data_IF_518945261000
#
_entry.id   IF_518945261000
#
_cell.length_a   1.000
_cell.length_b   1.000
_cell.length_c   1.000
_cell.angle_alpha   90.00
_cell.angle_beta   90.00
_cell.angle_gamma   90.00
#
_symmetry.space_group_name_H-M   'P 1'
#
loop_
_entity.id
_entity.type
_entity.pdbx_description
1 polymer ?
#
# COMPACT_ATOMS: atom_id res chain seq x y z
N UNK A 1 -32.92 -12.55 2.14
CA UNK A 1 -31.97 -13.98 2.43
C UNK A 1 -33.42 -14.49 2.96
N UNK A 2 -34.58 -14.69 3.91
CA UNK A 2 -35.71 -15.14 4.38
C UNK A 2 -36.65 -16.11 3.47
N UNK A 3 -36.34 -15.18 2.10
CA UNK A 3 -37.33 -15.51 1.12
C UNK A 3 -36.89 -16.41 0.48
N UNK A 4 -35.69 -16.59 0.66
CA UNK A 4 -35.26 -17.79 -0.49
C UNK A 4 -34.89 -18.84 0.37
N UNK A 5 -34.85 -18.90 1.38
CA UNK A 5 -34.25 -20.13 2.31
C UNK A 5 -32.67 -19.91 2.23
N UNK A 6 -32.47 -18.71 2.33
CA UNK A 6 -31.01 -19.23 2.42
C UNK A 6 -30.17 -18.16 3.27
N UNK A 7 -28.89 -18.44 4.17
CA UNK A 7 -28.24 -17.96 5.00
C UNK A 7 -26.70 -17.65 3.62
N UNK A 8 -26.30 -16.74 4.93
CA UNK A 8 -24.57 -16.22 3.99
C UNK A 8 -23.86 -16.70 5.08
N UNK A 9 -22.48 -16.84 4.76
CA UNK A 9 -20.97 -17.25 5.92
C UNK A 9 -21.21 -16.78 7.19
N UNK A 10 -21.50 -15.41 6.90
CA UNK A 10 -22.07 -14.61 8.80
C UNK A 10 -23.22 -15.28 9.47
N UNK A 11 -24.57 -15.52 8.45
CA UNK A 11 -25.38 -15.56 9.16
C UNK A 11 -25.35 -17.19 9.96
N UNK A 12 -23.98 -18.22 9.37
CA UNK A 12 -23.90 -19.62 9.48
C UNK A 12 -23.04 -19.29 11.28
N UNK A 13 -22.44 -18.36 11.25
CA UNK A 13 -21.52 -18.20 12.00
C UNK A 13 -22.27 -17.59 13.51
N UNK A 14 -22.95 -16.83 13.03
CA UNK A 14 -23.54 -16.21 14.23
C UNK A 14 -24.76 -17.26 14.51
N UNK A 15 -25.70 -17.85 13.75
CA UNK A 15 -26.70 -18.51 14.43
C UNK A 15 -25.69 -19.86 14.76
N UNK A 16 -24.81 -20.38 14.44
CA UNK A 16 -23.89 -21.63 15.34
C UNK A 16 -23.43 -20.94 16.30
N UNK A 17 -23.32 -19.72 16.61
CA UNK A 17 -22.97 -19.20 18.71
C UNK A 17 -24.30 -19.07 18.82
N UNK A 18 -25.29 -18.56 18.54
CA UNK A 18 -26.66 -18.95 18.97
C UNK A 18 -27.14 -20.40 19.90
N UNK A 19 -26.91 -21.07 18.60
CA UNK A 19 -26.73 -22.87 18.68
C UNK A 19 -26.48 -23.26 19.93
N UNK A 20 -25.25 -22.95 20.27
CA UNK A 20 -24.12 -23.35 21.08
C UNK A 20 -24.45 -22.75 22.47
N UNK A 21 -24.41 -21.37 22.58
CA UNK A 21 -25.33 -20.23 23.54
C UNK A 21 -26.36 -21.28 24.17
N UNK A 22 -27.50 -21.70 23.58
CA UNK A 22 -28.97 -22.40 23.98
C UNK A 22 -28.25 -24.00 24.44
N UNK A 23 -27.53 -24.89 23.64
CA UNK A 23 -26.77 -26.08 24.42
C UNK A 23 -26.35 -26.12 25.52
N UNK A 24 -25.60 -24.62 26.03
CA UNK A 24 -25.14 -24.73 27.26
C UNK A 24 -26.02 -24.43 28.65
N UNK A 25 -27.08 -23.08 28.20
CA UNK A 25 -28.34 -23.35 28.89
C UNK A 25 -28.98 -24.39 29.53
N UNK A 26 -28.99 -25.07 28.40
CA UNK A 26 -29.98 -26.45 28.32
C UNK A 26 -29.19 -27.77 29.04
N UNK A 27 -27.52 -27.24 29.75
CA UNK A 27 -27.37 -28.12 30.37
C UNK A 27 -25.85 -29.63 29.18
N UNK A 28 -26.56 -29.38 27.93
CA UNK A 28 -25.94 -30.20 27.27
C UNK A 28 -24.37 -29.68 27.12
N UNK A 29 -23.14 -30.73 26.90
CA UNK A 29 -21.90 -30.68 26.40
C UNK A 29 -21.18 -31.34 25.55
N UNK A 30 -19.99 -30.77 25.01
CA UNK A 30 -19.76 -31.23 24.00
C UNK A 30 -17.92 -31.80 24.65
N UNK A 31 -17.27 -32.68 24.16
CA UNK A 31 -16.47 -33.57 25.25
C UNK A 31 -15.06 -32.90 24.18
N UNK A 32 -15.10 -31.54 24.27
CA UNK A 32 -13.66 -30.81 23.82
C UNK A 32 -12.62 -30.69 24.72
N UNK A 33 -11.50 -30.89 24.92
CA UNK A 33 -10.57 -30.39 25.68
C UNK A 33 -9.61 -29.30 25.28
N UNK A 34 -9.35 -29.11 24.01
CA UNK A 34 -8.73 -27.99 23.30
C UNK A 34 -9.46 -27.13 22.21
N UNK A 35 -9.34 -26.28 22.20
CA UNK A 35 -10.22 -25.14 21.08
C UNK A 35 -8.66 -24.48 20.10
N UNK A 36 -8.24 -25.05 19.30
CA UNK A 36 -6.78 -24.34 18.27
C UNK A 36 -7.24 -23.78 17.20
N UNK A 37 -7.09 -22.53 17.46
CA UNK A 37 -7.33 -21.43 16.11
C UNK A 37 -5.91 -21.16 15.86
N UNK A 38 -5.64 -21.00 14.74
CA UNK A 38 -4.40 -20.39 13.90
C UNK A 38 -4.78 -19.23 12.90
N UNK A 39 -3.56 -19.07 12.90
CA UNK A 39 -3.66 -17.33 12.21
C UNK A 39 -4.86 -16.60 12.89
N UNK A 40 -4.97 -16.30 14.16
CA UNK A 40 -6.01 -15.65 14.93
C UNK A 40 -5.87 -14.42 14.73
N UNK A 41 -4.87 -13.38 14.81
CA UNK A 41 -4.67 -12.10 14.23
C UNK A 41 -5.70 -12.20 13.20
N UNK A 42 -6.32 -12.71 12.20
CA UNK A 42 -7.05 -12.68 11.17
C UNK A 42 -8.35 -12.73 11.80
N UNK A 43 -9.21 -13.03 12.71
CA UNK A 43 -10.38 -13.30 13.48
C UNK A 43 -11.33 -12.21 13.55
N UNK A 44 -12.31 -12.13 13.16
CA UNK A 44 -13.65 -11.43 13.52
C UNK A 44 -14.20 -11.34 14.52
N UNK A 45 -14.74 -9.80 14.82
CA UNK A 45 -15.75 -10.52 16.14
C UNK A 45 -16.92 -11.90 16.41
N UNK A 46 -17.30 -11.87 15.05
CA UNK A 46 -18.18 -13.16 15.27
C UNK A 46 -17.86 -14.69 15.61
N UNK A 47 -16.38 -15.09 14.41
CA UNK A 47 -15.65 -15.79 15.10
C UNK A 47 -14.97 -16.21 16.04
N UNK A 48 -14.64 -14.71 16.74
CA UNK A 48 -14.13 -14.65 18.44
C UNK A 48 -15.45 -14.89 19.40
N UNK A 49 -16.40 -14.83 19.01
CA UNK A 49 -17.74 -15.15 19.96
C UNK A 49 -18.48 -16.08 19.89
N UNK A 50 -18.11 -17.33 18.73
CA UNK A 50 -18.39 -18.41 18.45
C UNK A 50 -17.24 -19.59 19.00
N UNK A 51 -15.91 -18.88 18.87
CA UNK A 51 -14.68 -19.29 19.67
C UNK A 51 -14.82 -19.12 21.06
N UNK A 52 -15.52 -18.36 21.61
CA UNK A 52 -15.54 -17.87 23.14
C UNK A 52 -16.66 -18.94 23.55
N UNK A 53 -18.13 -19.05 23.27
CA UNK A 53 -19.18 -19.82 23.22
C UNK A 53 -18.55 -21.12 23.09
N UNK A 54 -18.16 -21.83 22.54
CA UNK A 54 -17.99 -23.21 22.21
C UNK A 54 -16.34 -23.48 23.30
N UNK A 55 -15.88 -22.81 23.74
CA UNK A 55 -15.02 -22.92 24.45
C UNK A 55 -15.71 -23.04 25.70
N UNK A 56 -16.90 -22.62 26.83
CA UNK A 56 -17.72 -22.22 27.26
C UNK A 56 -18.56 -23.33 27.36
N UNK A 57 -19.01 -24.09 26.39
CA UNK A 57 -20.14 -25.58 26.39
C UNK A 57 -18.83 -26.37 26.40
N UNK A 58 -18.08 -26.28 26.36
CA UNK A 58 -17.09 -27.57 26.36
C UNK A 58 -16.02 -27.94 27.57
N UNK A 59 -15.77 -26.57 28.44
CA UNK A 59 -14.91 -26.38 29.31
C UNK A 59 -13.60 -26.31 29.02
N UNK A 60 -13.08 -25.89 27.72
CA UNK A 60 -12.38 -26.35 26.80
C UNK A 60 -11.04 -24.98 27.05
N UNK A 61 -9.30 -25.62 26.60
CA UNK A 61 -8.84 -24.58 26.95
C UNK A 61 -8.56 -23.81 25.30
N UNK A 62 -8.57 -22.67 25.05
CA UNK A 62 -8.28 -21.89 23.80
C UNK A 62 -6.79 -21.95 23.70
N UNK A 63 -6.44 -22.14 22.53
CA UNK A 63 -4.71 -21.81 22.47
C UNK A 63 -5.03 -21.61 21.02
N UNK A 64 -4.54 -19.72 20.82
CA UNK A 64 -4.58 -18.72 19.70
C UNK A 64 -2.79 -18.72 18.95
N UNK A 65 -2.67 -19.17 17.97
CA UNK A 65 -1.67 -18.82 17.32
C UNK A 65 -2.02 -17.71 16.32
N UNK A 66 -0.78 -17.34 15.96
CA UNK A 66 -0.79 -15.95 14.94
C UNK A 66 0.31 -14.85 15.14
N UNK A 67 0.41 -14.15 14.11
CA UNK A 67 1.79 -12.93 14.21
C UNK A 67 0.57 -12.01 13.60
N UNK A 68 0.45 -10.70 14.46
CA UNK A 68 -0.07 -9.33 14.38
C UNK A 68 0.80 -8.77 13.59
N UNK A 69 2.09 -9.01 13.30
CA UNK A 69 2.50 -8.11 11.55
C UNK A 69 2.03 -8.45 10.42
N UNK A 70 1.69 -9.99 10.09
CA UNK A 70 0.70 -10.15 8.82
C UNK A 70 -1.04 -10.07 9.40
N UNK A 71 -1.18 -9.21 9.93
CA UNK A 71 -2.88 -9.15 10.22
C UNK A 71 -3.18 -7.93 8.72
N UNK A 72 -3.24 -8.90 7.71
CA UNK A 72 -3.86 -7.93 6.77
C UNK A 72 -5.18 -7.46 5.97
N UNK A 73 -6.70 -8.40 6.95
CA UNK A 73 -7.43 -8.42 6.16
C UNK A 73 -8.62 -7.26 7.14
N UNK A 74 -8.23 -6.30 7.74
CA UNK A 74 -9.17 -5.34 8.44
C UNK A 74 -10.57 -5.38 7.72
N UNK A 75 -10.07 -4.63 6.36
CA UNK A 75 -11.29 -4.45 4.86
C UNK A 75 -12.09 -5.91 4.84
N UNK A 76 -11.89 -6.80 5.65
CA UNK A 76 -12.49 -8.26 5.32
C UNK A 76 -13.22 -8.57 6.87
N UNK A 77 -13.10 -7.42 7.81
CA UNK A 77 -13.52 -7.59 8.92
C UNK A 77 -12.97 -8.25 10.32
N UNK A 78 -11.36 -8.30 10.21
CA UNK A 78 -10.35 -8.78 10.84
C UNK A 78 -10.50 -7.58 12.49
N UNK A 79 -10.16 -7.90 13.51
CA UNK A 79 -10.01 -7.20 14.33
C UNK A 79 -8.80 -7.50 15.43
N UNK A 80 -7.39 -6.60 15.09
CA UNK A 80 -6.50 -7.65 15.72
C UNK A 80 -6.32 -7.00 16.85
N UNK A 81 -7.08 -6.53 17.40
CA UNK A 81 -7.43 -5.98 19.19
C UNK A 81 -7.39 -7.30 19.83
N UNK A 82 -8.57 -8.06 19.08
CA UNK A 82 -8.66 -9.74 19.36
C UNK A 82 -7.28 -10.35 19.79
N UNK A 83 -6.65 -10.11 19.15
CA UNK A 83 -5.14 -10.84 19.42
C UNK A 83 -3.96 -9.89 20.07
N UNK A 84 -3.90 -8.94 19.87
CA UNK A 84 -2.92 -8.15 20.80
C UNK A 84 -3.66 -8.20 22.44
N UNK A 85 -5.12 -8.14 22.79
CA UNK A 85 -5.53 -7.57 24.06
C UNK A 85 -6.13 -9.07 24.44
N UNK A 86 -5.72 -10.26 23.95
CA UNK A 86 -6.13 -12.36 24.39
C UNK A 86 -6.43 -11.97 25.62
N UNK A 87 -5.43 -11.43 26.39
CA UNK A 87 -5.35 -12.15 28.06
C UNK A 87 -7.23 -11.10 28.09
N UNK A 88 -6.89 -9.86 27.86
CA UNK A 88 -8.49 -8.94 28.40
C UNK A 88 -9.87 -9.61 28.15
N UNK A 89 -9.26 -10.61 26.63
CA UNK A 89 -10.45 -10.76 26.46
C UNK A 89 -11.13 -12.37 26.65
N UNK A 90 -10.11 -13.11 27.38
CA UNK A 90 -10.40 -14.35 28.19
C UNK A 90 -10.31 -14.19 29.66
N UNK A 91 -9.73 -13.25 29.95
CA UNK A 91 -9.79 -12.84 31.25
C UNK A 91 -8.39 -13.30 32.24
N UNK A 92 -7.54 -14.49 31.08
CA UNK A 92 -6.23 -14.51 31.86
C UNK A 92 -5.62 -15.56 30.50
N UNK A 93 -4.36 -15.63 30.34
CA UNK A 93 -3.93 -16.65 29.28
C UNK A 93 -2.06 -16.54 29.78
N UNK A 94 -1.19 -17.49 28.75
CA UNK A 94 -0.18 -17.51 28.64
C UNK A 94 0.52 -17.19 27.92
N UNK A 95 1.12 -16.19 27.37
CA UNK A 95 1.71 -15.95 25.85
C UNK A 95 3.03 -16.41 25.73
N UNK A 96 3.47 -16.99 24.26
CA UNK A 96 4.89 -17.22 24.13
C UNK A 96 4.92 -16.91 22.56
N UNK A 97 6.15 -16.27 22.53
CA UNK A 97 6.75 -15.99 21.66
C UNK A 97 7.49 -17.07 21.13
N UNK A 98 7.87 -17.67 19.46
CA UNK A 98 8.20 -18.20 18.68
C UNK A 98 9.28 -17.69 18.13
N UNK A 99 10.39 -17.37 17.87
CA UNK A 99 11.34 -16.14 17.82
C UNK A 99 12.75 -16.84 17.17
N UNK A 100 12.72 -18.30 16.57
CA UNK A 100 13.26 -18.41 15.51
C UNK A 100 12.76 -18.85 14.27
N UNK A 101 12.55 -18.60 12.71
CA UNK A 101 12.12 -18.86 11.91
C UNK A 101 13.37 -19.30 10.81
N UNK A 102 12.80 -20.14 10.21
CA UNK A 102 14.13 -21.42 8.98
C UNK A 102 13.71 -20.56 7.21
N UNK A 103 12.95 -19.45 7.32
CA UNK A 103 12.37 -19.22 5.93
C UNK A 103 13.16 -18.19 5.46
N UNK A 104 13.44 -17.08 6.10
CA UNK A 104 13.96 -15.73 5.42
C UNK A 104 15.26 -16.08 6.24
N UNK A 105 16.09 -15.07 5.32
CA UNK A 105 17.77 -14.51 5.84
C UNK A 105 17.27 -13.61 7.25
N UNK A 106 18.50 -13.78 7.90
CA UNK A 106 18.41 -12.69 8.91
C UNK A 106 18.59 -11.37 8.46
N UNK A 107 18.86 -11.17 7.64
CA UNK A 107 19.32 -9.40 7.37
C UNK A 107 17.68 -9.04 6.53
N UNK A 108 16.97 -9.88 5.90
CA UNK A 108 15.29 -9.53 5.66
C UNK A 108 14.73 -9.47 6.96
N UNK A 109 14.98 -10.07 7.80
CA UNK A 109 14.20 -10.48 9.12
C UNK A 109 14.31 -8.53 9.84
N UNK A 110 16.09 -8.45 9.81
CA UNK A 110 16.28 -7.13 10.77
C UNK A 110 15.74 -6.12 9.84
N UNK A 111 15.48 -6.38 8.73
CA UNK A 111 15.10 -5.20 7.74
C UNK A 111 13.50 -4.91 7.72
N UNK A 112 13.00 -6.17 7.66
CA UNK A 112 11.19 -6.24 7.56
C UNK A 112 10.87 -5.92 8.97
N UNK A 113 11.72 -6.03 9.85
CA UNK A 113 11.05 -6.31 11.19
C UNK A 113 11.16 -5.05 11.99
N UNK A 114 12.59 -4.22 11.91
CA UNK A 114 12.70 -2.88 12.17
C UNK A 114 11.76 -1.70 11.40
N UNK A 115 11.42 -2.05 9.84
CA UNK A 115 10.10 -1.80 9.30
C UNK A 115 8.79 -1.62 10.15
N UNK A 116 8.80 -2.70 10.35
CA UNK A 116 7.24 -3.15 11.06
C UNK A 116 7.13 -2.50 12.55
N UNK A 117 7.70 -3.14 13.33
CA UNK A 117 8.48 -2.27 14.44
C UNK A 117 8.25 -0.81 14.42
N UNK A 118 7.95 -0.18 13.42
CA UNK A 118 8.07 1.33 13.84
C UNK A 118 6.56 1.97 13.97
N UNK A 119 5.88 0.72 13.91
CA UNK A 119 4.09 1.11 14.92
C UNK A 119 4.45 0.44 16.02
N UNK A 120 4.55 1.30 17.03
CA UNK A 120 3.86 0.98 18.51
C UNK A 120 3.56 0.40 18.52
N UNK A 121 2.60 -0.17 18.02
CA UNK A 121 1.18 -1.19 19.17
C UNK A 121 1.23 -2.30 18.11
N UNK A 122 2.01 -2.51 17.36
CA UNK A 122 2.63 -3.97 16.83
C UNK A 122 3.53 -4.67 18.29
N UNK A 123 3.41 -6.27 18.56
CA UNK A 123 4.24 -6.47 19.43
C UNK A 123 5.40 -6.60 19.27
N UNK A 124 6.53 -6.02 20.03
CA UNK A 124 7.68 -5.91 20.07
C UNK A 124 8.35 -7.71 19.82
N UNK A 125 8.91 -8.15 18.61
CA UNK A 125 9.54 -9.13 18.49
C UNK A 125 10.88 -9.35 18.36
N UNK A 126 12.11 -10.53 18.45
CA UNK A 126 13.08 -10.30 18.09
C UNK A 126 13.67 -11.86 17.50
N UNK A 127 13.27 -11.75 16.47
CA UNK A 127 13.27 -12.85 15.58
C UNK A 127 14.86 -12.97 15.10
N UNK A 128 15.23 -14.21 15.27
CA UNK A 128 16.20 -14.97 14.44
C UNK A 128 16.69 -16.11 13.55
N UNK A 129 16.70 -16.20 12.68
CA UNK A 129 17.13 -17.12 11.32
C UNK A 129 18.74 -17.69 11.36
N UNK A 130 19.00 -18.94 11.20
CA UNK A 130 20.65 -19.09 11.35
C UNK A 130 20.81 -18.97 9.78
N UNK A 131 20.26 -18.74 8.88
CA UNK A 131 20.41 -17.97 7.73
C UNK A 131 21.06 -16.45 7.23
N UNK A 132 21.98 -16.64 6.46
CA UNK A 132 22.56 -14.85 6.07
C UNK A 132 22.50 -14.94 4.52
N UNK A 133 22.60 -13.79 4.16
CA UNK A 133 22.93 -13.33 2.51
C UNK A 133 23.00 -11.99 2.73
N UNK A 134 24.24 -11.81 1.35
CA UNK A 134 24.57 -10.52 1.32
C UNK A 134 23.31 -9.93 0.31
N UNK A 135 22.88 -8.43 0.33
CA UNK A 135 22.00 -7.58 -0.51
C UNK A 135 21.04 -8.35 -0.10
N UNK A 136 20.16 -8.15 0.81
CA UNK A 136 19.02 -9.18 1.01
C UNK A 136 17.84 -8.58 0.42
N UNK A 137 18.05 -7.17 0.46
CA UNK A 137 17.01 -6.20 0.03
C UNK A 137 17.63 -5.43 -1.53
N UNK A 138 16.82 -5.33 -2.10
CA UNK A 138 17.33 -4.67 -3.72
C UNK A 138 16.55 -4.05 -4.23
N UNK A 139 16.59 -2.63 -4.37
CA UNK A 139 15.74 -1.62 -5.25
C UNK A 139 16.23 -1.19 -6.54
N UNK A 140 15.59 -1.67 -7.59
CA UNK A 140 15.93 -1.67 -9.20
C UNK A 140 14.64 -0.31 -9.48
N UNK A 141 15.76 0.85 -9.47
CA UNK A 141 15.07 1.96 -10.52
C UNK A 141 14.48 1.93 -11.94
N UNK A 142 13.77 2.78 -12.36
CA UNK A 142 13.42 3.05 -13.54
C UNK A 142 12.69 4.46 -13.98
N UNK A 143 13.09 5.39 -14.99
CA UNK A 143 12.71 6.68 -15.21
C UNK A 143 11.79 6.75 -16.03
N UNK A 144 11.03 7.68 -15.47
CA UNK A 144 9.66 8.30 -16.55
C UNK A 144 9.93 9.19 -17.09
N UNK A 145 11.07 9.43 -17.43
CA UNK A 145 10.81 10.91 -17.68
C UNK A 145 12.05 10.11 -19.53
N UNK A 146 11.42 9.87 -19.71
CA UNK A 146 11.32 9.28 -21.34
C UNK A 146 10.28 9.42 -22.64
N UNK A 147 11.21 10.00 -23.61
CA UNK A 147 10.16 10.28 -25.23
C UNK A 147 9.39 9.47 -25.30
N UNK A 148 7.82 9.91 -24.98
CA UNK A 148 6.68 9.01 -25.05
C UNK A 148 7.00 8.74 -26.90
N UNK A 149 7.63 9.13 -27.33
CA UNK A 149 7.39 8.38 -28.80
C UNK A 149 8.39 7.08 -29.42
N UNK A 150 9.46 7.36 -28.12
CA UNK A 150 10.42 5.94 -28.37
C UNK A 150 9.31 4.41 -27.74
N UNK A 151 8.34 4.75 -27.11
CA UNK A 151 7.38 3.93 -26.78
C UNK A 151 6.14 3.90 -26.92
N UNK A 152 5.76 4.46 -28.19
CA UNK A 152 4.37 3.84 -28.82
C UNK A 152 4.19 3.16 -29.44
N UNK A 153 3.05 2.31 -29.09
CA UNK A 153 2.63 1.38 -29.26
C UNK A 153 3.58 0.02 -28.86
N UNK A 154 4.41 0.50 -27.73
CA UNK A 154 5.16 -0.59 -26.59
C UNK A 154 4.43 -1.05 -25.40
N UNK A 155 3.23 0.02 -25.10
CA UNK A 155 2.74 -0.23 -24.02
C UNK A 155 3.63 0.77 -22.71
N UNK A 156 3.63 1.94 -23.25
CA UNK A 156 4.47 3.33 -22.56
C UNK A 156 5.17 3.14 -20.91
N UNK A 157 4.55 3.76 -20.19
CA UNK A 157 5.14 3.21 -18.88
C UNK A 157 5.65 1.95 -18.57
N UNK A 158 4.58 0.96 -18.54
CA UNK A 158 4.44 -0.17 -18.31
C UNK A 158 5.28 -1.25 -19.08
N UNK A 159 5.84 -1.08 -20.58
CA UNK A 159 7.11 -1.83 -20.98
C UNK A 159 8.14 -1.27 -20.03
N UNK A 160 8.57 -0.22 -19.24
CA UNK A 160 9.85 -0.03 -18.65
C UNK A 160 9.56 -0.75 -17.34
N UNK A 161 8.84 -0.88 -16.72
CA UNK A 161 8.92 -1.79 -15.73
C UNK A 161 8.78 -2.85 -15.79
N UNK A 162 8.11 -4.14 -17.25
CA UNK A 162 8.42 -5.29 -17.80
C UNK A 162 9.64 -5.68 -17.51
N UNK A 163 10.54 -4.72 -18.46
CA UNK A 163 11.71 -4.48 -18.78
C UNK A 163 12.37 -4.70 -18.00
N UNK A 164 12.42 -4.04 -16.67
CA UNK A 164 13.22 -4.04 -15.43
C UNK A 164 13.04 -5.08 -14.28
N UNK A 165 11.81 -5.87 -14.39
CA UNK A 165 11.11 -6.95 -14.30
C UNK A 165 11.90 -8.36 -14.82
N UNK A 166 11.86 -8.21 -15.95
CA UNK A 166 12.91 -9.33 -16.90
C UNK A 166 14.05 -9.31 -16.34
N UNK A 167 14.55 -7.94 -16.57
CA UNK A 167 16.07 -8.00 -15.92
C UNK A 167 16.49 -8.72 -15.34
N UNK A 168 15.81 -8.22 -14.01
CA UNK A 168 15.78 -8.84 -12.56
C UNK A 168 15.89 -10.42 -12.92
N UNK A 169 14.57 -11.25 -13.54
CA UNK A 169 14.25 -12.47 -13.53
C UNK A 169 15.43 -13.24 -14.48
N UNK A 170 15.95 -12.63 -15.02
CA UNK A 170 17.09 -12.78 -16.00
C UNK A 170 18.73 -12.92 -15.22
N UNK A 171 18.74 -12.13 -14.17
CA UNK A 171 20.11 -11.96 -12.93
C UNK A 171 19.42 -12.99 -11.98
N UNK A 172 18.58 -13.33 -11.62
CA UNK A 172 18.07 -14.33 -10.85
C UNK A 172 18.37 -15.96 -11.63
N UNK A 173 17.95 -16.10 -12.53
CA UNK A 173 17.94 -17.13 -13.10
C UNK A 173 19.43 -17.78 -13.70
N UNK A 174 19.91 -16.63 -14.47
CA UNK A 174 21.19 -17.24 -14.40
C UNK A 174 21.95 -17.08 -13.32
N UNK A 175 22.24 -16.49 -11.74
CA UNK A 175 22.49 -17.47 -11.08
C UNK A 175 22.10 -19.01 -10.60
N UNK A 176 21.08 -18.85 -10.40
CA UNK A 176 19.88 -20.31 -9.82
C UNK A 176 19.16 -20.42 -10.77
N UNK A 177 18.95 -21.16 -11.80
CA UNK A 177 18.02 -21.55 -13.20
C UNK A 177 17.02 -22.30 -12.85
N UNK A 178 16.80 -23.22 -11.68
CA UNK A 178 15.77 -23.61 -11.18
C UNK A 178 15.16 -22.83 -9.86
N UNK A 179 14.96 -21.77 -9.68
CA UNK A 179 14.95 -20.47 -8.48
C UNK A 179 13.52 -19.94 -8.55
N UNK A 180 12.41 -20.30 -7.77
CA UNK A 180 11.33 -20.36 -8.13
C UNK A 180 11.38 -18.21 -7.64
N UNK A 181 10.28 -17.80 -8.20
CA UNK A 181 10.33 -16.15 -8.49
C UNK A 181 8.56 -16.00 -8.34
N UNK A 182 8.57 -14.77 -7.48
CA UNK A 182 7.10 -14.71 -7.16
C UNK A 182 7.05 -12.84 -7.56
N UNK A 183 5.68 -12.67 -8.75
CA UNK A 183 6.13 -11.59 -8.87
C UNK A 183 4.72 -10.79 -7.35
N UNK A 184 5.10 -9.76 -6.66
CA UNK A 184 4.33 -9.58 -6.27
C UNK A 184 3.60 -8.08 -6.98
N UNK A 185 1.87 -7.76 -6.82
CA UNK A 185 1.76 -6.27 -7.27
C UNK A 185 0.92 -6.15 -5.96
N UNK A 186 0.64 -5.02 -5.49
CA UNK A 186 -0.36 -4.51 -4.65
C UNK A 186 -1.91 -4.39 -5.05
N UNK A 187 -1.90 -4.92 -6.28
CA UNK A 187 -3.15 -4.58 -6.93
C UNK A 187 -3.24 -5.89 -7.95
N UNK A 188 -4.87 -6.36 -8.41
CA UNK A 188 -4.61 -7.64 -9.32
C UNK A 188 -4.16 -6.94 -11.02
N UNK A 189 -4.77 -5.77 -10.83
CA UNK A 189 -4.41 -4.69 -12.07
C UNK A 189 -2.77 -4.48 -12.44
N UNK A 190 -2.21 -4.91 -11.67
CA UNK A 190 -0.84 -5.14 -11.68
C UNK A 190 -0.32 -6.05 -13.08
N UNK A 191 -0.43 -7.15 -12.77
CA UNK A 191 -0.43 -8.23 -13.65
C UNK A 191 -1.21 -7.81 -14.76
N UNK A 192 -2.22 -6.81 -15.02
CA UNK A 192 -2.60 -6.42 -16.55
C UNK A 192 -1.90 -5.67 -17.08
N UNK A 193 -1.17 -4.35 -16.05
CA UNK A 193 -0.69 -3.71 -16.66
C UNK A 193 1.04 -4.55 -17.00
N UNK A 194 1.68 -4.96 -16.31
CA UNK A 194 3.00 -6.09 -17.12
C UNK A 194 2.43 -6.53 -18.52
N UNK A 195 1.58 -7.59 -18.07
CA UNK A 195 1.17 -8.07 -19.62
C UNK A 195 1.04 -6.72 -20.80
N UNK A 196 0.46 -5.41 -20.46
CA UNK A 196 0.79 -4.47 -22.10
C UNK A 196 2.26 -4.56 -22.34
N UNK A 197 3.09 -4.74 -21.54
CA UNK A 197 4.59 -4.67 -21.53
C UNK A 197 4.97 -5.86 -22.54
N UNK A 198 6.46 -5.82 -23.81
CA UNK A 198 6.27 -6.97 -24.66
C UNK A 198 7.23 -8.27 -24.05
N UNK A 199 7.28 -8.20 -22.73
CA UNK A 199 7.60 -8.86 -22.38
C UNK A 199 6.83 -10.36 -21.57
N UNK A 200 5.20 -9.60 -20.94
CA UNK A 200 4.55 -10.61 -21.23
C UNK A 200 3.30 -10.79 -21.04
N UNK A 201 2.99 -11.49 -21.12
CA UNK A 201 1.46 -12.18 -21.77
C UNK A 201 0.44 -12.11 -20.49
N UNK A 202 -0.25 -11.57 -20.54
CA UNK A 202 -1.75 -11.76 -18.99
C UNK A 202 -2.50 -12.41 -19.76
N UNK A 203 -3.32 -13.43 -19.10
CA UNK A 203 -4.16 -14.35 -19.91
C UNK A 203 -5.62 -13.77 -18.80
N UNK A 204 -6.51 -12.99 -19.90
CA UNK A 204 -7.37 -12.49 -18.80
C UNK A 204 -8.80 -13.53 -18.02
N UNK A 205 -8.89 -14.60 -19.01
CA UNK A 205 -9.22 -16.05 -18.55
C UNK A 205 -8.99 -16.47 -17.02
N UNK A 206 -7.65 -16.64 -17.15
CA UNK A 206 -7.21 -17.34 -15.76
C UNK A 206 -6.89 -16.22 -14.80
N UNK A 207 -6.64 -15.08 -15.47
CA UNK A 207 -6.06 -13.65 -14.79
C UNK A 207 -4.54 -14.29 -14.40
N UNK A 208 -3.80 -14.90 -15.33
CA UNK A 208 -2.38 -15.49 -14.55
C UNK A 208 -1.52 -14.70 -15.75
N UNK A 209 -0.28 -14.44 -15.22
CA UNK A 209 0.31 -13.88 -16.07
C UNK A 209 2.02 -14.52 -16.56
N UNK A 210 2.19 -14.93 -17.58
CA UNK A 210 3.35 -15.67 -18.20
C UNK A 210 4.60 -15.05 -18.68
N UNK A 211 5.94 -15.27 -18.51
CA UNK A 211 7.19 -14.71 -19.50
C UNK A 211 7.72 -15.29 -20.71
N UNK A 212 7.59 -14.57 -21.53
CA UNK A 212 7.40 -14.89 -23.14
C UNK A 212 8.84 -15.83 -23.38
N UNK A 213 9.20 -15.36 -22.23
CA UNK A 213 11.06 -15.45 -22.60
C UNK A 213 11.64 -16.69 -21.60
N UNK A 214 10.80 -17.03 -20.68
CA UNK A 214 11.09 -17.95 -19.57
C UNK A 214 9.86 -18.88 -19.29
N UNK A 215 9.07 -19.68 -20.63
CA UNK A 215 7.60 -20.48 -20.54
C UNK A 215 8.43 -21.49 -19.81
N UNK A 216 7.50 -21.98 -18.87
CA UNK A 216 8.05 -23.15 -18.12
C UNK A 216 8.54 -23.02 -16.90
N UNK A 217 8.62 -21.99 -16.51
CA UNK A 217 9.38 -21.43 -15.10
C UNK A 217 8.30 -21.63 -14.20
N UNK A 218 9.20 -21.56 -13.09
CA UNK A 218 8.54 -21.42 -11.56
C UNK A 218 8.25 -19.65 -11.77
N UNK A 219 7.57 -18.83 -12.10
CA UNK A 219 7.54 -17.62 -12.23
C UNK A 219 5.79 -17.33 -12.18
N UNK A 220 5.50 -16.51 -11.33
CA UNK A 220 4.15 -16.73 -11.00
C UNK A 220 3.82 -14.82 -10.11
N UNK A 221 2.30 -14.67 -10.35
CA UNK A 221 2.03 -13.49 -10.27
C UNK A 221 0.82 -13.14 -9.15
N UNK A 222 1.12 -12.80 -7.99
CA UNK A 222 -0.03 -12.69 -7.40
C UNK A 222 -0.40 -11.42 -6.78
N UNK A 223 -0.98 -10.76 -6.03
CA UNK A 223 -1.27 -9.87 -4.92
C UNK A 223 -0.95 -10.27 -3.50
N UNK A 224 -0.24 -9.16 -2.63
CA UNK A 224 0.14 -9.36 -1.69
C UNK A 224 -0.84 -10.15 -0.61
N UNK A 225 -1.96 -9.85 -0.47
CA UNK A 225 -2.69 -10.27 0.01
C UNK A 225 -3.26 -12.03 -0.11
N UNK A 226 -3.02 -12.40 -1.58
CA UNK A 226 -3.34 -14.08 -2.03
C UNK A 226 -2.19 -14.76 -1.69
N UNK A 227 -0.38 -13.65 -1.43
CA UNK A 227 0.72 -14.51 -1.43
C UNK A 227 1.20 -14.87 0.43
N UNK A 228 0.18 -14.06 1.28
CA UNK A 228 0.48 -14.32 2.51
C UNK A 228 0.00 -16.27 2.91
N UNK A 229 1.29 -16.23 3.02
CA UNK A 229 1.07 -18.24 4.11
C UNK A 229 2.53 -18.60 2.79
N UNK A 230 2.52 -17.93 1.67
CA UNK A 230 3.32 -18.88 0.23
C UNK A 230 4.61 -18.23 1.05
N UNK A 231 6.01 -18.73 0.36
CA UNK A 231 7.30 -18.59 0.54
C UNK A 231 7.99 -19.23 -0.90
N UNK A 232 8.67 -18.22 -1.84
CA UNK A 232 9.60 -18.38 -2.66
C UNK A 232 10.57 -18.18 -2.77
N UNK A 233 11.62 -18.67 -3.44
CA UNK A 233 13.40 -18.47 -3.40
C UNK A 233 13.62 -16.97 -3.65
N UNK A 234 12.95 -16.11 -4.60
CA UNK A 234 13.06 -14.94 -4.78
C UNK A 234 11.36 -14.34 -4.95
N UNK A 235 11.55 -13.13 -4.64
CA UNK A 235 9.66 -12.35 -4.78
C UNK A 235 10.58 -10.19 -5.46
N UNK A 236 9.87 -10.39 -6.37
CA UNK A 236 9.97 -9.03 -6.85
C UNK A 236 8.47 -8.33 -6.56
N UNK A 237 8.29 -7.50 -6.40
CA UNK A 237 7.31 -6.08 -6.17
C UNK A 237 7.78 -5.37 -6.79
N UNK A 238 6.40 -5.27 -7.80
CA UNK A 238 6.54 -4.91 -9.16
C UNK A 238 5.85 -3.41 -9.16
N UNK A 239 5.65 -2.92 -8.08
CA UNK A 239 5.15 -1.07 -8.16
C UNK A 239 5.03 -0.68 -7.06
N UNK A 240 6.33 -0.17 -6.55
CA UNK A 240 6.54 -0.07 -5.61
C UNK A 240 6.50 1.79 -5.65
N UNK A 241 5.57 2.13 -5.73
CA UNK A 241 5.38 3.79 -6.30
C UNK A 241 4.57 4.83 -5.23
N UNK A 242 4.82 6.08 -5.36
CA UNK A 242 3.89 7.07 -4.90
C UNK A 242 2.94 7.55 -5.70
N UNK A 243 1.84 7.03 -5.94
CA UNK A 243 0.76 7.50 -6.14
C UNK A 243 -0.98 7.08 -5.51
N UNK A 244 -1.67 7.40 -5.41
CA UNK A 244 -2.80 6.65 -5.41
C UNK A 244 -3.28 5.27 -5.07
N UNK A 245 -2.91 4.60 -6.29
CA UNK A 245 -2.80 3.05 -6.74
C UNK A 245 -1.27 2.67 -6.10
N UNK A 246 -0.47 3.13 -5.56
CA UNK A 246 0.87 2.85 -5.40
C UNK A 246 0.89 1.55 -4.59
N UNK A 247 2.20 2.01 -3.62
CA UNK A 247 2.20 1.43 -2.42
C UNK A 247 3.17 1.20 -1.50
N UNK A 248 2.90 2.42 -0.25
CA UNK A 248 1.57 2.48 -0.01
C UNK A 248 0.15 2.96 -0.87
N UNK A 249 -0.79 1.48 -0.67
CA UNK A 249 -2.38 2.57 -1.54
C UNK A 249 -2.68 4.17 -0.61
N UNK A 250 -2.55 5.19 -1.29
CA UNK A 250 -3.60 6.26 -0.88
C UNK A 250 -5.34 6.60 -0.69
N UNK A 251 -5.54 4.98 -1.46
CA UNK A 251 -6.80 4.81 -1.69
C UNK A 251 -7.38 5.04 -0.24
N UNK A 252 -8.46 6.33 -0.16
CA UNK A 252 -8.81 6.66 1.36
C UNK A 252 -10.08 5.55 1.37
N UNK A 253 -10.26 4.92 2.61
CA UNK A 253 -11.77 3.97 2.62
C UNK A 253 -12.63 5.19 3.04
N UNK A 254 -13.91 4.28 2.99
CA UNK A 254 -15.24 4.86 3.20
C UNK A 254 -15.04 5.63 4.91
N UNK A 255 -15.46 6.98 4.78
CA UNK A 255 -15.46 7.23 6.52
C UNK A 255 -16.21 6.64 7.23
N UNK A 256 -17.81 5.67 6.52
CA UNK A 256 -18.21 5.13 7.73
C UNK A 256 -17.23 3.76 8.22
N UNK A 257 -16.46 3.26 7.17
CA UNK A 257 -15.82 1.79 7.85
C UNK A 257 -15.09 2.48 8.89
N UNK A 258 -14.22 3.38 9.30
CA UNK A 258 -13.62 3.91 10.64
C UNK A 258 -14.78 4.20 11.79
N UNK A 259 -15.97 3.79 11.70
CA UNK A 259 -16.77 3.48 12.65
C UNK A 259 -16.84 1.90 13.09
N UNK A 260 -16.60 0.99 12.08
CA UNK A 260 -16.76 -0.68 12.31
C UNK A 260 -15.51 -1.15 12.81
N UNK A 261 -14.60 -0.35 11.43
CA UNK A 261 -13.17 -1.23 11.46
C UNK A 261 -12.44 -0.48 12.95
N UNK A 262 -11.91 -1.20 14.17
CA UNK A 262 -10.94 -0.96 14.94
C UNK A 262 -9.63 -1.05 13.94
N UNK A 263 -8.81 -0.08 13.55
CA UNK A 263 -7.57 0.16 12.85
C UNK A 263 -6.82 0.97 14.31
N UNK A 264 -5.38 0.87 13.90
CA UNK A 264 -4.85 1.54 15.12
C UNK A 264 -4.35 2.09 14.20
N UNK A 265 -4.53 3.74 14.58
CA UNK A 265 -4.40 4.60 13.84
C UNK A 265 -3.07 5.45 14.68
N UNK A 266 -2.17 4.53 15.15
CA UNK A 266 -0.99 5.16 15.67
C UNK A 266 -0.04 5.68 14.81
N UNK A 267 0.04 5.44 13.72
CA UNK A 267 1.23 5.85 12.60
C UNK A 267 0.12 5.47 11.05
N UNK A 268 0.97 6.48 10.20
CA UNK A 268 0.09 6.46 9.14
C UNK A 268 0.14 5.40 8.29
N UNK A 269 -0.30 4.54 6.99
CA UNK A 269 -0.63 3.70 6.35
C UNK A 269 -0.29 2.69 7.22
N UNK A 270 -1.05 2.12 8.73
CA UNK A 270 -0.92 0.79 9.73
C UNK A 270 -1.04 -0.55 9.12
N UNK A 271 -1.87 -0.83 8.40
CA UNK A 271 -2.46 -1.84 7.30
C UNK A 271 -1.22 -2.15 6.26
N UNK A 272 -0.97 -1.22 5.72
CA UNK A 272 -0.16 -1.07 4.32
C UNK A 272 1.28 -1.41 4.46
N UNK A 273 1.71 -1.05 5.96
CA UNK A 273 3.22 -1.52 6.57
C UNK A 273 3.20 -2.64 6.90
N UNK A 274 2.15 -3.37 7.62
CA UNK A 274 2.01 -4.86 7.74
C UNK A 274 1.94 -5.28 6.38
N UNK A 275 0.91 -4.78 5.13
CA UNK A 275 0.75 -5.19 4.33
C UNK A 275 2.06 -5.78 3.32
N UNK A 276 2.94 -4.44 3.26
CA UNK A 276 4.65 -4.09 2.88
C UNK A 276 5.50 -5.33 3.61
N UNK A 277 5.74 -5.60 5.18
CA UNK A 277 5.99 -6.63 5.81
C UNK A 277 5.96 -7.84 5.26
N UNK A 278 4.80 -8.37 5.20
CA UNK A 278 3.96 -9.54 4.34
C UNK A 278 4.92 -9.94 2.82
N UNK A 279 5.03 -8.56 1.96
CA UNK A 279 5.74 -8.40 0.83
C UNK A 279 7.11 -8.86 1.03
N UNK A 280 7.75 -8.21 1.85
CA UNK A 280 9.36 -8.27 2.16
C UNK A 280 9.86 -9.77 2.60
N UNK A 281 8.46 -10.40 3.56
CA UNK A 281 8.74 -11.47 4.05
C UNK A 281 8.39 -13.09 3.60
N UNK A 282 7.83 -12.86 1.77
CA UNK A 282 7.11 -14.09 1.29
C UNK A 282 8.51 -14.55 0.72
N UNK A 283 9.79 -13.82 0.69
CA UNK A 283 11.12 -14.24 0.03
C UNK A 283 11.88 -15.77 1.18
N UNK A 284 12.33 -16.85 0.91
CA UNK A 284 13.72 -17.41 1.18
C UNK A 284 15.23 -16.58 1.03
N UNK A 285 14.84 -16.08 0.02
CA UNK A 285 16.63 -15.15 -0.15
C UNK A 285 16.37 -13.82 -0.93
N UNK A 286 16.08 -13.14 -1.68
CA UNK A 286 16.13 -11.78 -1.52
C UNK A 286 14.51 -11.28 -2.17
N UNK A 287 14.46 -9.98 -2.52
CA UNK A 287 13.34 -9.43 -1.88
C UNK A 287 14.08 -8.23 -2.75
N UNK A 288 13.54 -8.44 -4.47
CA UNK A 288 14.28 -6.75 -5.34
C UNK A 288 12.83 -6.50 -5.38
N UNK A 289 12.63 -4.55 -5.05
CA UNK A 289 11.82 -3.51 -5.41
C UNK A 289 11.91 -3.24 -6.79
N UNK A 290 10.64 -2.90 -7.14
CA UNK A 290 10.70 -1.90 -8.63
C UNK A 290 10.15 -0.35 -8.30
N UNK A 291 10.91 0.44 -8.63
CA UNK A 291 10.13 1.68 -8.51
C UNK A 291 10.54 3.02 -9.53
N UNK A 292 10.06 4.27 -9.37
CA UNK A 292 10.38 4.78 -10.57
C UNK A 292 11.99 5.45 -9.25
N UNK A 293 12.03 6.36 -10.38
CA UNK A 293 13.40 7.44 -10.08
C UNK A 293 12.55 8.76 -9.46
N UNK A 294 12.12 9.22 -10.15
CA UNK A 294 10.69 10.61 -9.96
C UNK A 294 9.72 10.49 -8.79
N UNK A 295 9.21 9.48 -8.37
CA UNK A 295 8.13 9.32 -7.62
C UNK A 295 8.18 7.44 -7.08
N UNK A 296 9.46 7.78 -6.13
CA UNK A 296 9.74 6.24 -5.54
C UNK A 296 8.49 5.95 -4.43
N UNK A 297 8.02 5.24 -4.14
CA UNK A 297 7.83 4.69 -2.84
C UNK A 297 7.79 5.16 -1.43
N UNK A 298 7.16 5.84 -0.69
CA UNK A 298 7.63 6.35 0.73
C UNK A 298 8.57 5.29 1.82
N UNK A 299 7.77 4.15 1.38
CA UNK A 299 8.14 2.85 2.29
C UNK A 299 9.83 2.51 1.28
N UNK A 300 9.79 2.44 0.34
CA UNK A 300 11.10 2.85 -0.11
C UNK A 300 12.03 3.54 -0.11
N UNK A 301 11.55 4.40 0.37
CA UNK A 301 12.39 5.87 0.68
C UNK A 301 12.84 5.66 2.16
N UNK A 302 12.26 5.18 3.17
CA UNK A 302 12.57 5.02 4.21
C UNK A 302 13.05 3.52 4.46
N UNK A 303 12.94 2.79 3.64
CA UNK A 303 14.14 1.49 3.72
C UNK A 303 15.77 1.99 3.42
N UNK A 304 15.44 2.82 2.41
CA UNK A 304 17.08 3.24 2.09
C UNK A 304 17.58 4.36 3.08
N UNK A 305 16.61 4.74 3.71
CA UNK A 305 16.91 6.27 4.74
C UNK A 305 17.78 5.14 6.09
N UNK A 306 17.20 4.00 6.55
CA UNK A 306 16.74 3.14 7.52
C UNK A 306 18.13 2.23 7.82
N UNK A 307 18.29 1.87 6.33
CA UNK A 307 18.80 0.27 6.53
C UNK A 307 20.03 0.57 5.31
N UNK A 308 21.58 0.36 5.63
CA UNK A 308 22.53 -0.05 5.24
C UNK A 308 22.55 -0.85 4.17
N UNK A 309 21.77 -2.14 4.72
CA UNK A 309 22.26 -3.61 3.65
C UNK A 309 20.94 -3.54 2.85
N UNK A 310 20.41 -1.80 2.46
CA UNK A 310 19.45 -1.99 1.20
C UNK A 310 20.31 -1.67 -0.01
N UNK A 311 20.39 -2.04 -0.67
CA UNK A 311 20.86 -2.29 -2.40
C UNK A 311 20.06 -0.72 -3.52
N UNK A 312 20.59 -0.56 -3.96
CA UNK A 312 19.98 0.84 -4.71
C UNK A 312 20.77 0.28 -6.36
N UNK A 313 20.22 0.13 -6.96
CA UNK A 313 20.47 0.10 -8.35
C UNK A 313 19.85 1.06 -9.48
N UNK A 314 20.60 2.09 -9.65
CA UNK A 314 19.99 3.33 -10.59
C UNK A 314 19.95 4.74 -9.06
N UNK A 315 19.47 5.47 -9.98
CA UNK A 315 18.98 6.84 -9.00
C UNK A 315 17.55 6.50 -8.36
N UNK A 316 17.70 7.41 -7.20
CA UNK A 316 16.50 7.64 -6.44
C UNK A 316 16.75 9.46 -6.37
N UNK A 317 15.44 9.69 -6.35
CA UNK A 317 15.50 11.16 -5.96
C UNK A 317 14.62 11.30 -5.04
N UNK A 318 15.16 11.13 -3.49
CA UNK A 318 15.00 11.58 -2.11
C UNK A 318 14.68 13.11 -2.17
N UNK A 319 13.35 13.57 -2.24
CA UNK A 319 13.31 15.01 -1.67
C UNK A 319 13.35 14.97 -0.05
N UNK A 320 14.76 15.55 0.51
CA UNK A 320 15.27 15.85 1.71
C UNK A 320 14.51 16.64 2.67
N UNK A 321 13.41 17.29 1.72
CA UNK A 321 11.90 18.24 2.47
C UNK A 321 11.54 17.08 3.28
N UNK A 322 11.79 17.46 4.74
CA UNK A 322 11.57 16.51 6.16
C UNK A 322 10.13 17.02 6.46
N UNK A 323 9.75 18.17 5.62
CA UNK A 323 8.50 18.82 5.62
C UNK A 323 7.29 17.94 4.74
N UNK A 324 7.23 16.83 4.17
CA UNK A 324 5.84 16.07 3.37
C UNK A 324 4.74 15.90 4.22
N UNK A 325 4.87 16.12 5.76
CA UNK A 325 3.46 15.82 5.83
C UNK A 325 2.76 16.90 6.56
N UNK A 326 3.22 18.48 5.98
CA UNK A 326 3.05 19.59 5.91
C UNK A 326 2.55 20.19 4.33
N UNK A 327 3.31 19.35 3.76
CA UNK A 327 3.11 19.84 2.34
C UNK A 327 1.66 19.42 1.88
N UNK A 328 1.20 18.25 2.19
CA UNK A 328 0.07 17.40 1.72
C UNK A 328 -0.98 17.86 2.88
N UNK A 329 -1.15 18.99 3.42
CA UNK A 329 -2.07 19.46 3.74
C UNK A 329 -2.60 21.20 3.39
N UNK A 330 -4.21 21.32 2.94
CA UNK A 330 -4.49 22.42 2.61
C UNK A 330 -4.35 23.76 3.56
N UNK A 331 -3.68 24.37 3.06
CA UNK A 331 -3.63 25.99 4.04
C UNK A 331 -4.46 26.35 4.67
N UNK A 332 -5.82 26.39 3.72
CA UNK A 332 -7.33 26.62 4.40
C UNK A 332 -7.62 26.14 5.54
N UNK A 333 -7.46 24.75 5.28
CA UNK A 333 -8.35 24.11 6.45
C UNK A 333 -7.86 23.47 6.84
N UNK A 334 -6.86 22.77 6.77
CA UNK A 334 -6.19 21.57 7.42
C UNK A 334 -6.13 19.96 6.69
N UNK A 335 -6.85 20.03 6.12
CA UNK A 335 -7.62 18.69 5.66
C UNK A 335 -6.59 17.98 4.41
N UNK A 336 -6.48 16.54 4.39
CA UNK A 336 -5.66 16.07 2.97
C UNK A 336 -5.46 16.85 1.90
N UNK A 337 -4.45 17.25 0.92
CA UNK A 337 -4.64 17.52 -0.50
C UNK A 337 -4.44 16.08 -1.40
N UNK A 338 -5.35 16.00 -2.17
CA UNK A 338 -5.51 15.20 -2.95
C UNK A 338 -4.82 15.40 -4.38
N UNK A 339 -4.38 14.51 -5.34
CA UNK A 339 -3.90 14.63 -6.54
C UNK A 339 -4.85 13.72 -7.25
N UNK A 340 -5.63 14.99 -8.52
CA UNK A 340 -6.54 14.50 -9.60
C UNK A 340 -6.21 14.84 -10.35
N UNK A 341 -6.59 14.34 -11.70
CA UNK A 341 -6.96 15.26 -13.40
C UNK A 341 -7.97 15.90 -13.04
N UNK A 342 -8.31 17.42 -13.01
CA UNK A 342 -9.51 18.07 -13.60
C UNK A 342 -9.17 18.09 -15.26
N UNK A 343 -10.53 17.86 -15.68
CA UNK A 343 -10.72 17.53 -17.09
C UNK A 343 -10.99 18.94 -17.34
N UNK A 344 -11.40 19.84 -16.70
CA UNK A 344 -11.80 21.23 -16.91
C UNK A 344 -10.80 22.02 -17.15
N UNK A 345 -9.66 21.70 -16.44
CA UNK A 345 -8.82 22.84 -16.45
C UNK A 345 -7.46 22.28 -17.46
N UNK A 346 -7.37 20.90 -17.56
CA UNK A 346 -6.43 20.14 -18.17
C UNK A 346 -5.05 19.67 -17.56
N UNK A 347 -5.34 20.11 -16.53
CA UNK A 347 -4.33 19.54 -15.83
C UNK A 347 -4.62 18.53 -14.02
N UNK A 348 -3.25 18.36 -13.69
CA UNK A 348 -3.16 17.81 -12.45
C UNK A 348 -2.90 18.51 -11.45
N UNK A 349 -3.68 17.97 -10.68
CA UNK A 349 -4.01 19.31 -9.39
C UNK A 349 -4.38 18.86 -7.92
N UNK A 350 -3.55 19.28 -7.49
CA UNK A 350 -3.76 19.03 -5.71
C UNK A 350 -5.03 19.81 -5.24
N UNK A 351 -6.13 18.88 -4.81
CA UNK A 351 -7.38 19.35 -4.34
C UNK A 351 -7.55 19.05 -3.06
N UNK A 352 -8.21 19.87 -2.61
CA UNK A 352 -8.67 19.81 -0.85
C UNK A 352 -9.50 18.58 -0.61
N UNK A 353 -9.60 17.66 0.03
CA UNK A 353 -10.20 16.63 0.19
C UNK A 353 -11.70 16.83 0.68
N UNK A 354 -11.77 18.10 1.50
CA UNK A 354 -12.77 18.60 1.93
C UNK A 354 -13.46 19.53 0.90
N UNK A 355 -13.42 19.11 -0.45
CA UNK A 355 -14.03 19.73 -1.58
C UNK A 355 -15.33 18.91 -1.83
N UNK A 356 -16.11 19.63 -2.52
CA UNK A 356 -16.37 21.01 -3.18
C UNK A 356 -17.21 21.85 -2.10
N UNK A 357 -17.86 21.32 -0.89
CA UNK A 357 -18.95 22.07 -0.06
C UNK A 357 -17.91 23.15 0.98
N UNK A 358 -17.06 22.82 1.45
CA UNK A 358 -16.62 23.37 2.37
C UNK A 358 -15.44 24.32 1.97
N UNK A 359 -14.52 23.19 1.39
CA UNK A 359 -13.50 24.03 0.89
C UNK A 359 -13.40 23.88 -0.77
N UNK A 360 -12.65 24.85 -1.49
CA UNK A 360 -12.44 24.96 -2.43
C UNK A 360 -10.88 25.08 -3.37
N UNK A 361 -9.86 24.86 -2.19
CA UNK A 361 -8.61 24.90 -2.47
C UNK A 361 -8.42 24.01 -3.65
N UNK A 362 -7.34 24.68 -4.62
CA UNK A 362 -6.85 24.13 -5.86
C UNK A 362 -5.46 24.69 -5.71
N UNK A 363 -4.19 23.25 -5.80
CA UNK A 363 -2.90 23.62 -6.79
C UNK A 363 -2.37 23.16 -7.62
N UNK A 364 -1.38 23.41 -8.68
CA UNK A 364 -0.87 22.51 -9.21
C UNK A 364 0.77 22.50 -8.91
N UNK A 365 1.05 23.13 -7.76
CA UNK A 365 2.41 22.98 -7.18
C UNK A 365 2.30 23.10 -5.88
N UNK A 366 2.95 21.87 -5.13
CA UNK A 366 3.61 21.79 -3.62
C UNK A 366 4.66 22.72 -3.12
N UNK A 367 5.24 22.80 -4.25
CA UNK A 367 6.82 23.34 -3.88
C UNK A 367 7.08 25.15 -3.55
N UNK A 368 7.92 25.21 -2.67
CA UNK A 368 7.70 27.10 -2.80
C UNK A 368 6.34 27.80 -1.74
N UNK A 369 5.64 27.07 -1.23
CA UNK A 369 4.57 27.66 -0.49
C UNK A 369 3.45 26.94 -1.65
N UNK A 370 2.62 26.84 -1.04
CA UNK A 370 1.24 26.28 -1.96
C UNK A 370 0.56 27.43 -2.22
N UNK A 371 0.21 27.83 -3.65
CA UNK A 371 -0.80 28.80 -4.45
C UNK A 371 -1.64 28.52 -4.60
N UNK A 372 -3.43 28.81 -4.36
CA UNK A 372 -3.97 28.43 -5.27
C UNK A 372 -4.42 28.96 -6.77
N UNK A 373 -5.08 27.94 -7.44
CA UNK A 373 -5.30 28.06 -8.84
C UNK A 373 -6.72 28.94 -8.82
N UNK A 374 -6.28 30.35 -9.78
CA UNK A 374 -7.60 30.91 -9.79
C UNK A 374 -7.64 31.37 -11.14
N UNK A 375 -8.78 31.71 -11.87
CA UNK A 375 -9.01 32.09 -12.75
C UNK A 375 -8.63 33.31 -13.65
N UNK A 376 -7.96 33.68 -14.61
CA UNK A 376 -7.15 34.77 -15.41
C UNK A 376 -8.18 35.92 -15.67
N UNK A 377 -7.63 37.03 -14.93
CA UNK A 377 -8.58 38.39 -14.60
C UNK A 377 -8.38 38.99 -16.34
N UNK A 378 -7.55 38.62 -17.36
CA UNK A 378 -6.99 38.65 -18.43
C UNK A 378 -7.82 38.01 -19.44
N UNK A 379 -7.81 37.02 -19.60
CA UNK A 379 -8.41 35.95 -20.59
C UNK A 379 -9.82 35.45 -19.96
N UNK A 380 -11.31 35.01 -20.58
CA UNK A 380 -11.97 34.54 -19.87
C UNK A 380 -11.80 32.97 -19.93
N UNK A 381 -10.68 32.37 -20.47
CA UNK A 381 -10.59 30.68 -20.53
C UNK A 381 -9.80 30.37 -19.87
N UNK A 382 -8.60 31.19 -19.36
CA UNK A 382 -7.67 30.59 -18.99
C UNK A 382 -7.62 30.06 -17.08
N UNK A 383 -6.75 29.97 -16.70
CA UNK A 383 -6.27 29.92 -15.05
C UNK A 383 -4.92 30.11 -14.79
N UNK A 384 -4.48 30.51 -13.88
CA UNK A 384 -3.09 31.32 -13.64
C UNK A 384 -2.54 29.96 -12.56
N UNK A 385 -1.56 29.41 -12.94
CA UNK A 385 -0.69 28.83 -12.39
C UNK A 385 0.57 28.69 -12.21
N UNK A 386 1.10 28.15 -11.40
CA UNK A 386 2.78 28.25 -11.15
C UNK A 386 3.45 27.60 -12.07
N UNK A 387 4.28 28.65 -12.64
CA UNK A 387 5.38 28.38 -13.36
C UNK A 387 6.89 28.10 -13.16
N UNK A 388 7.38 27.28 -13.58
CA UNK A 388 9.21 27.54 -12.95
C UNK A 388 9.94 28.90 -14.75
N UNK A 389 10.58 29.65 -13.71
CA UNK A 389 11.53 30.28 -14.93
C UNK A 389 12.68 29.83 -14.46
N UNK A 390 13.72 31.02 -14.72
CA UNK A 390 15.06 30.80 -14.72
C UNK A 390 15.68 31.66 -13.78
N UNK A 391 14.59 32.40 -12.65
CA UNK A 391 14.45 33.21 -11.66
C UNK A 391 13.34 32.26 -10.25
N UNK A 392 12.94 33.18 -9.47
CA UNK A 392 11.58 32.67 -8.82
C UNK A 392 10.57 32.26 -9.29
N UNK A 393 9.84 31.32 -8.74
CA UNK A 393 8.44 30.55 -9.53
C UNK A 393 7.51 31.70 -9.03
N UNK A 394 6.71 31.51 -10.46
CA UNK A 394 5.85 33.46 -10.91
C UNK A 394 4.18 32.54 -11.26
N UNK A 395 3.36 33.12 -11.46
CA UNK A 395 1.72 32.52 -11.44
C UNK A 395 1.92 33.42 -13.25
N UNK A 396 1.83 32.02 -14.22
CA UNK A 396 1.11 32.58 -15.45
C UNK A 396 -0.04 31.93 -15.78
N UNK A 397 -0.85 32.05 -16.95
CA UNK A 397 -1.72 31.90 -17.68
C UNK A 397 -1.79 30.75 -18.24
N UNK A 398 -2.75 29.66 -18.20
CA UNK A 398 -2.32 28.27 -18.97
C UNK A 398 -2.82 28.36 -20.61
N UNK A 399 -3.25 29.78 -21.08
CA UNK A 399 -3.18 30.62 -21.88
C UNK A 399 -2.08 31.29 -22.78
N UNK A 400 -0.63 31.24 -22.15
CA UNK A 400 0.06 32.02 -22.47
C UNK A 400 0.97 30.82 -23.37
N UNK A 401 1.20 31.51 -24.68
CA UNK A 401 1.62 30.62 -26.20
C UNK A 401 3.33 31.86 -25.75
N UNK A 402 4.25 30.83 -26.86
CA UNK A 402 5.53 31.65 -26.63
C UNK A 402 5.66 32.40 -27.76
N UNK A 403 4.24 32.74 -28.87
CA UNK A 403 4.65 33.13 -30.11
C UNK A 403 4.04 34.32 -29.51
N UNK A 404 3.84 35.17 -28.61
CA UNK A 404 2.82 35.85 -28.34
C UNK A 404 1.32 36.28 -28.49
N UNK A 405 1.18 35.27 -29.01
CA UNK A 405 -0.49 35.56 -29.46
C UNK A 405 -1.50 34.80 -28.19
N UNK A 406 -0.51 34.25 -27.37
CA UNK A 406 -2.08 33.94 -26.06
C UNK A 406 -1.81 35.20 -24.80
N UNK A 407 -2.14 34.53 -23.84
CA UNK A 407 -2.69 35.63 -22.93
C UNK A 407 -1.39 35.46 -21.86
N UNK A 408 -0.43 36.84 -21.69
CA UNK A 408 0.81 37.01 -21.43
C UNK A 408 0.37 37.54 -19.88
N UNK A 409 -0.31 36.97 -19.19
CA UNK A 409 -0.64 37.38 -17.62
C UNK A 409 0.15 37.00 -16.92
N UNK A 410 1.02 37.44 -15.99
CA UNK A 410 1.66 36.92 -15.03
C UNK A 410 2.05 38.00 -14.08
N UNK A 411 1.98 37.42 -12.47
CA UNK A 411 1.91 38.03 -11.55
C UNK A 411 3.21 37.51 -10.69
N UNK A 412 3.53 38.07 -9.73
CA UNK A 412 4.70 37.90 -8.27
C UNK A 412 3.98 37.09 -7.37
N UNK A 413 4.53 36.11 -6.89
CA UNK A 413 3.88 35.03 -5.61
C UNK A 413 3.29 36.27 -4.40
N UNK A 414 3.78 37.67 -4.34
CA UNK A 414 3.20 38.33 -3.18
C UNK A 414 2.05 38.89 -4.02
N UNK A 415 1.98 39.40 -5.07
CA UNK A 415 0.78 40.13 -5.84
C UNK A 415 0.01 39.39 -6.21
N UNK A 416 0.31 37.70 -6.63
CA UNK A 416 -1.39 37.18 -6.57
C UNK A 416 -2.18 36.56 -5.29
N UNK A 417 -1.17 36.12 -4.19
CA UNK A 417 -1.42 36.12 -2.65
C UNK A 417 -2.61 37.28 -2.50
N UNK A 418 -2.27 38.45 -2.78
CA UNK A 418 -2.81 39.67 -2.39
C UNK A 418 -4.16 39.64 -3.03
N UNK A 419 -4.25 39.59 -4.09
CA UNK A 419 -5.17 39.34 -5.25
C UNK A 419 -6.09 37.92 -4.60
N UNK A 420 -5.62 37.12 -4.52
CA UNK A 420 -6.74 35.83 -3.78
C UNK A 420 -7.24 36.31 -2.38
N UNK A 421 -6.66 36.71 -1.57
CA UNK A 421 -7.55 37.37 -0.58
C UNK A 421 -8.58 38.26 -0.79
N UNK A 422 -8.34 39.17 -1.91
CA UNK A 422 -9.18 40.29 -2.31
C UNK A 422 -10.14 39.65 -3.11
N UNK A 423 -10.18 38.61 -3.26
CA UNK A 423 -11.26 37.86 -4.34
C UNK A 423 -12.01 36.67 -3.79
N UNK A 424 -11.89 36.53 -2.38
CA UNK A 424 -12.13 35.94 -1.30
C UNK A 424 -13.01 36.24 -0.46
N UNK A 425 -13.02 37.86 -0.22
CA UNK A 425 -13.40 38.62 0.44
C UNK A 425 -15.18 39.31 -0.15
#
# INVERSE_FOLDING_TARGET
>A
MKEKNAIDFEDMINESSKIIRDQEINGNKLDFKYIIVDEYQDISRQRFNLTKELSKLCDAKIIAVGDDWQSIYAYAGSDITLFTHFKEAFGYGQELSITKTYRNAQEVIDIAGGFIQKNTAQIKKALVSPKHIKDPVIIETYTEEVDRKQFEGKGGKYYLIGKTVENIINKILADKPDSSILLLGRYGFDAYNLGKSSDFIYDEKTGNLYSKTYAGKPIEFMTVHRAKGLGYDNVIIVNARNEVYGFPSQVQEDPVLKYVVKDDHSIEYAEERRLFYVALTRTKNRVYIVTPQEHPSEFVIELVKDYTDVKVNGDLVIDDSTDTQLMNRCPICGYPLQLRYKKTYGLRLWICSNEPEICDFMSNNLKGGILPIMKCDKCRDGYMIVKEGKGEPFLGCTNYKNDNTGCNNMLSKENYLRHYVETKK
#
